data_IF_763239290304
#
_entry.id   IF_763239290304
#
_cell.length_a   1.000
_cell.length_b   1.000
_cell.length_c   1.000
_cell.angle_alpha   90.00
_cell.angle_beta   90.00
_cell.angle_gamma   90.00
#
_symmetry.space_group_name_H-M   'P 1'
#
loop_
_entity.id
_entity.type
_entity.pdbx_description
1 polymer ?
#
# COMPACT_ATOMS: atom_id res chain seq x y z
N UNK A 1 -6.63 -14.31 26.56
CA UNK A 1 -6.15 -15.02 25.62
C UNK A 1 -7.26 -15.96 25.09
N UNK A 2 -7.88 -15.02 24.35
CA UNK A 2 -8.92 -15.27 23.42
C UNK A 2 -8.58 -15.37 22.18
N UNK A 3 -8.61 -16.69 22.29
CA UNK A 3 -7.22 -17.11 20.65
C UNK A 3 -8.59 -18.16 19.58
N UNK A 4 -8.63 -17.77 18.39
CA UNK A 4 -9.30 -18.02 17.24
C UNK A 4 -8.46 -18.72 16.54
N UNK A 5 -8.89 -20.50 16.28
CA UNK A 5 -8.28 -20.93 14.95
C UNK A 5 -9.47 -21.70 14.24
N UNK A 6 -9.11 -21.34 13.15
CA UNK A 6 -10.79 -21.70 12.17
C UNK A 6 -9.28 -22.21 10.31
N UNK A 7 -10.82 -23.55 10.48
CA UNK A 7 -9.70 -24.28 9.23
C UNK A 7 -10.54 -24.81 8.45
N UNK A 8 -10.46 -24.98 7.06
CA UNK A 8 -11.52 -25.66 6.52
C UNK A 8 -13.07 -25.45 6.48
N UNK A 9 -13.09 -24.23 6.32
CA UNK A 9 -14.27 -23.62 6.51
C UNK A 9 -15.22 -23.00 5.56
N UNK A 10 -16.25 -23.28 5.17
CA UNK A 10 -16.94 -22.32 3.87
C UNK A 10 -16.92 -21.03 4.62
N UNK A 11 -17.80 -20.65 5.52
CA UNK A 11 -17.21 -19.10 5.96
C UNK A 11 -16.98 -18.87 7.56
N UNK A 12 -16.95 -17.66 7.77
CA UNK A 12 -16.14 -17.24 9.17
C UNK A 12 -16.63 -15.97 9.73
N UNK A 13 -17.06 -15.64 10.84
CA UNK A 13 -16.93 -14.48 11.45
C UNK A 13 -16.25 -14.37 12.80
N UNK A 14 -15.52 -13.52 12.52
CA UNK A 14 -14.71 -13.41 13.98
C UNK A 14 -14.83 -12.17 14.49
N UNK A 15 -14.90 -12.09 16.05
CA UNK A 15 -15.27 -10.82 17.06
C UNK A 15 -14.81 -10.70 17.62
N UNK A 16 -13.64 -9.53 18.19
CA UNK A 16 -13.47 -9.81 19.61
C UNK A 16 -12.28 -10.58 20.12
N UNK A 17 -10.99 -10.81 19.43
CA UNK A 17 -10.51 -11.70 20.07
C UNK A 17 -8.57 -10.74 20.28
N UNK A 18 -7.87 -11.50 21.15
CA UNK A 18 -6.99 -11.40 21.31
C UNK A 18 -6.07 -11.14 20.26
N UNK A 19 -6.12 -12.71 19.54
CA UNK A 19 -5.45 -13.20 18.20
C UNK A 19 -6.39 -14.47 17.97
N UNK A 20 -5.91 -14.70 16.20
CA UNK A 20 -6.88 -15.47 15.49
C UNK A 20 -6.20 -16.31 14.16
N UNK A 21 -5.93 -17.45 13.87
CA UNK A 21 -5.44 -17.49 12.72
C UNK A 21 -6.21 -18.49 11.92
N UNK A 22 -6.49 -18.18 10.78
CA UNK A 22 -7.28 -18.47 9.50
C UNK A 22 -6.62 -19.14 8.39
N UNK A 23 -7.18 -20.81 8.23
CA UNK A 23 -6.78 -20.95 6.55
C UNK A 23 -7.97 -21.84 5.89
N UNK A 24 -8.11 -21.52 4.67
CA UNK A 24 -8.96 -22.00 3.85
C UNK A 24 -10.28 -21.66 4.08
N UNK A 25 -10.46 -20.60 4.16
CA UNK A 25 -11.98 -19.82 4.71
C UNK A 25 -12.36 -18.58 4.64
N UNK A 26 -13.37 -18.32 3.72
CA UNK A 26 -14.03 -16.72 3.37
C UNK A 26 -14.54 -16.34 4.73
N UNK A 27 -13.88 -14.78 4.69
CA UNK A 27 -13.82 -14.70 6.42
C UNK A 27 -13.95 -12.95 6.78
N UNK A 28 -14.71 -12.60 7.69
CA UNK A 28 -14.97 -11.30 8.34
C UNK A 28 -14.34 -11.43 9.82
N UNK A 29 -13.71 -10.26 9.73
CA UNK A 29 -12.86 -9.87 11.27
C UNK A 29 -13.21 -8.72 11.78
N UNK A 30 -13.12 -8.09 13.21
CA UNK A 30 -13.62 -7.36 13.49
C UNK A 30 -12.95 -6.99 15.20
N UNK A 31 -12.01 -6.48 15.30
CA UNK A 31 -11.13 -5.87 16.36
C UNK A 31 -10.99 -6.83 17.21
N UNK A 32 -9.72 -7.58 16.57
CA UNK A 32 -9.22 -8.05 17.10
C UNK A 32 -7.26 -7.45 17.58
N UNK A 33 -6.58 -8.11 18.32
CA UNK A 33 -5.26 -7.60 18.14
C UNK A 33 -4.46 -8.20 17.50
N UNK A 34 -4.07 -9.19 17.15
CA UNK A 34 -3.68 -9.87 15.79
C UNK A 34 -4.21 -10.93 15.20
N UNK A 35 -3.73 -10.90 13.69
CA UNK A 35 -4.72 -11.95 13.09
C UNK A 35 -3.54 -12.42 11.82
N UNK A 36 -3.68 -13.70 11.18
CA UNK A 36 -2.45 -14.23 10.92
C UNK A 36 -3.74 -15.60 9.81
N UNK A 37 -3.83 -15.16 7.96
CA UNK A 37 -4.49 -15.34 7.30
C UNK A 37 -3.90 -16.15 6.21
N UNK A 38 -4.49 -17.03 5.40
CA UNK A 38 -4.25 -17.26 4.10
C UNK A 38 -5.28 -18.56 3.42
N UNK A 39 -4.42 -18.49 1.86
CA UNK A 39 -5.68 -19.01 0.94
C UNK A 39 -7.54 -18.66 1.30
N UNK A 40 -7.50 -17.44 1.38
CA UNK A 40 -9.16 -16.83 1.44
C UNK A 40 -9.37 -15.74 0.87
N UNK A 41 -10.72 -15.24 0.85
CA UNK A 41 -11.11 -13.64 0.82
C UNK A 41 -11.09 -13.65 2.30
N UNK A 42 -10.79 -11.82 2.29
CA UNK A 42 -10.86 -11.99 3.62
C UNK A 42 -11.47 -10.02 3.50
N UNK A 43 -12.04 -9.88 4.86
CA UNK A 43 -12.53 -8.47 5.28
C UNK A 43 -11.97 -8.21 6.10
N UNK A 44 -11.21 -7.35 6.79
CA UNK A 44 -10.71 -6.79 8.08
C UNK A 44 -11.72 -5.72 8.72
N UNK A 45 -11.21 -5.57 9.95
CA UNK A 45 -11.48 -4.11 10.08
C UNK A 45 -11.11 -4.00 11.74
N UNK A 46 -10.55 -2.71 11.82
CA UNK A 46 -10.14 -2.46 13.45
C UNK A 46 -9.20 -3.16 13.99
N UNK A 47 -7.93 -3.57 13.90
CA UNK A 47 -6.73 -4.30 14.49
C UNK A 47 -5.48 -3.91 14.70
N UNK A 48 -4.73 -3.94 15.47
CA UNK A 48 -3.66 -3.61 15.68
C UNK A 48 -2.73 -4.37 14.40
N UNK A 49 -2.11 -5.38 14.70
CA UNK A 49 -1.86 -6.37 13.09
C UNK A 49 -2.48 -6.83 12.34
N UNK A 50 -2.39 -7.12 11.17
CA UNK A 50 -2.65 -8.32 10.29
C UNK A 50 -1.48 -8.72 9.48
N UNK A 51 -1.48 -10.20 9.08
CA UNK A 51 -0.79 -10.68 8.17
C UNK A 51 -1.59 -11.66 7.12
N UNK A 52 -1.04 -11.40 6.38
CA UNK A 52 -2.21 -11.55 4.93
C UNK A 52 -1.26 -12.42 4.06
N UNK A 53 -1.25 -13.82 3.56
CA UNK A 53 -0.64 -14.55 2.51
C UNK A 53 -1.61 -15.67 1.21
N UNK A 54 -1.33 -15.06 0.33
CA UNK A 54 -1.72 -16.06 -0.52
C UNK A 54 -3.12 -16.28 -0.54
N UNK A 55 -3.90 -15.32 -0.50
CA UNK A 55 -5.22 -15.09 -0.78
C UNK A 55 -6.12 -14.28 -1.66
N UNK A 56 -6.90 -14.67 -1.90
CA UNK A 56 -7.58 -14.18 -3.71
C UNK A 56 -7.71 -12.34 -3.52
N UNK A 57 -8.25 -11.66 -2.48
CA UNK A 57 -8.60 -10.67 -1.93
C UNK A 57 -8.69 -10.10 -0.62
N UNK A 58 -8.25 -9.24 -0.47
CA UNK A 58 -8.18 -8.48 1.32
C UNK A 58 -8.29 -7.23 1.02
N UNK A 59 -9.51 -6.90 2.22
CA UNK A 59 -10.22 -5.77 2.36
C UNK A 59 -9.57 -5.49 3.76
N UNK A 60 -8.41 -4.13 4.04
CA UNK A 60 -8.45 -4.09 5.04
C UNK A 60 -8.88 -2.50 5.55
N UNK A 61 -9.16 -2.24 7.18
CA UNK A 61 -9.64 -1.24 7.16
C UNK A 61 -9.29 -0.59 8.67
N UNK A 62 -8.49 0.32 8.99
CA UNK A 62 -8.09 0.97 9.84
C UNK A 62 -6.87 -0.17 11.05
N UNK A 63 -5.88 0.18 10.47
CA UNK A 63 -5.19 -1.47 11.19
C UNK A 63 -4.12 -0.46 11.81
N UNK A 64 -3.50 -0.47 12.98
CA UNK A 64 -1.94 0.01 12.86
C UNK A 64 -0.89 -0.76 11.95
N UNK A 65 -0.96 -1.79 12.04
CA UNK A 65 0.23 -2.30 10.75
C UNK A 65 -0.60 -3.93 10.28
N UNK A 66 -0.24 -3.82 8.75
CA UNK A 66 -0.61 -4.52 7.68
C UNK A 66 0.96 -5.33 7.33
N UNK A 67 0.77 -6.44 6.42
CA UNK A 67 1.68 -7.46 5.91
C UNK A 67 1.44 -8.25 5.03
N UNK A 68 1.46 -8.24 3.70
CA UNK A 68 0.17 -8.26 2.68
C UNK A 68 1.86 -9.12 1.62
N UNK A 69 1.20 -10.78 1.54
CA UNK A 69 1.95 -11.13 0.13
C UNK A 69 0.91 -11.90 -1.17
N UNK A 70 1.06 -11.77 -2.04
CA UNK A 70 0.87 -12.54 -3.20
C UNK A 70 -1.16 -12.56 -3.19
N UNK A 71 -1.38 -11.37 -3.01
CA UNK A 71 -3.03 -10.86 -2.64
C UNK A 71 -3.50 -9.63 -3.34
N UNK A 72 -4.51 -9.72 -4.17
CA UNK A 72 -5.22 -8.52 -4.20
C UNK A 72 -5.98 -7.60 -3.38
N UNK A 73 -5.05 -6.06 -3.12
CA UNK A 73 -5.47 -5.72 -1.83
C UNK A 73 -6.32 -3.93 -1.98
N UNK A 74 -7.31 -3.81 -1.23
CA UNK A 74 -7.63 -2.70 -0.59
C UNK A 74 -7.46 -2.60 0.64
N UNK A 75 -6.48 -1.24 0.74
CA UNK A 75 -5.90 -0.68 2.16
C UNK A 75 -6.70 0.94 2.89
N UNK A 76 -7.38 1.06 3.51
CA UNK A 76 -8.05 2.48 3.92
C UNK A 76 -7.51 2.89 5.58
N UNK A 77 -6.46 3.78 5.84
CA UNK A 77 -6.39 4.40 7.05
C UNK A 77 -5.80 3.29 7.53
N UNK A 78 -4.36 3.37 7.31
CA UNK A 78 -3.54 2.03 8.37
C UNK A 78 -2.26 3.48 8.84
N UNK A 79 -1.71 3.14 9.96
CA UNK A 79 -0.52 3.52 10.14
C UNK A 79 0.82 2.72 9.10
N UNK A 80 1.30 1.51 9.33
CA UNK A 80 2.14 0.74 8.28
C UNK A 80 1.68 -0.35 7.49
N UNK A 81 2.72 -0.11 6.41
CA UNK A 81 1.53 -1.49 5.31
C UNK A 81 2.96 -1.69 4.50
N UNK A 82 3.36 -3.05 4.59
CA UNK A 82 4.17 -3.89 3.83
C UNK A 82 3.18 -4.84 2.80
N UNK A 83 3.92 -4.59 1.44
CA UNK A 83 2.93 -5.49 0.49
C UNK A 83 4.24 -6.07 -0.42
N UNK A 84 4.22 -6.69 -1.37
CA UNK A 84 4.64 -7.92 -2.03
C UNK A 84 4.06 -8.56 -3.13
N UNK A 85 4.61 -8.61 -4.27
CA UNK A 85 3.54 -9.56 -5.57
C UNK A 85 2.63 -9.08 -5.27
N UNK A 86 1.66 -8.09 -5.47
CA UNK A 86 0.81 -8.24 -5.02
C UNK A 86 0.13 -6.85 -6.03
N UNK A 87 -1.62 -6.62 -6.36
CA UNK A 87 -2.02 -5.28 -7.27
C UNK A 87 -2.84 -4.32 -6.23
N UNK A 88 -2.73 -3.40 -6.26
CA UNK A 88 -2.73 -2.80 -4.79
C UNK A 88 -3.83 -1.17 -4.95
N UNK A 89 -4.46 -0.63 -4.27
CA UNK A 89 -5.14 0.17 -4.04
C UNK A 89 -5.16 1.09 -2.56
N UNK A 90 -4.32 1.69 -1.92
CA UNK A 90 -4.21 2.24 -0.53
C UNK A 90 -4.41 3.56 -0.78
N UNK A 91 -5.22 4.17 -0.03
CA UNK A 91 -6.09 5.81 0.80
C UNK A 91 -5.39 5.56 1.98
N UNK A 92 -4.77 7.16 2.42
CA UNK A 92 -4.82 7.58 4.17
C UNK A 92 -3.93 6.43 4.61
N UNK A 93 -2.79 6.62 4.38
CA UNK A 93 -1.71 6.32 5.42
C UNK A 93 -0.48 6.52 5.71
N UNK A 94 0.52 6.58 7.27
CA UNK A 94 1.60 7.15 7.41
C UNK A 94 2.64 6.35 6.76
N UNK A 95 2.49 5.24 6.31
CA UNK A 95 3.67 4.86 5.78
C UNK A 95 3.54 3.61 4.67
N UNK A 96 3.71 3.34 3.61
CA UNK A 96 3.84 2.50 2.92
C UNK A 96 5.06 1.67 2.31
N UNK A 97 5.07 0.95 1.86
CA UNK A 97 6.39 0.22 1.49
C UNK A 97 5.68 -1.07 0.75
N UNK A 98 6.35 -1.39 -1.02
CA UNK A 98 5.34 -1.79 -2.21
C UNK A 98 6.86 -2.17 -3.49
N UNK A 99 6.81 -3.21 -3.33
CA UNK A 99 7.70 -3.92 -4.42
C UNK A 99 6.55 -4.93 -4.97
N UNK A 100 7.36 -5.03 -6.52
CA UNK A 100 6.72 -5.89 -7.37
C UNK A 100 5.63 -6.21 -7.75
N UNK A 101 4.65 -5.02 -7.77
CA UNK A 101 3.28 -4.76 -8.10
C UNK A 101 3.04 -3.50 -9.14
N UNK A 102 1.50 -3.16 -9.28
CA UNK A 102 0.88 -2.61 -10.12
C UNK A 102 -0.10 -1.84 -9.15
N UNK A 103 -0.06 -0.08 -8.58
CA UNK A 103 -0.39 0.38 -6.76
C UNK A 103 -0.95 1.74 -7.62
N UNK A 104 -1.53 1.76 -6.73
CA UNK A 104 -2.58 3.23 -6.76
C UNK A 104 -2.35 3.59 -5.42
N UNK A 105 -1.79 4.66 -4.88
CA UNK A 105 -2.03 5.80 -4.01
C UNK A 105 -2.17 6.91 -3.88
N UNK A 106 -2.56 7.46 -3.01
CA UNK A 106 -3.26 8.48 -3.16
C UNK A 106 -3.44 8.82 -1.16
N UNK A 107 -2.83 10.35 -1.00
CA UNK A 107 -2.86 11.14 0.38
C UNK A 107 -2.34 9.97 1.58
N UNK A 108 -0.86 9.99 1.63
CA UNK A 108 -0.18 9.10 2.17
C UNK A 108 1.14 9.97 3.16
N UNK A 109 1.72 9.99 3.49
CA UNK A 109 2.81 10.66 4.59
C UNK A 109 4.07 10.08 3.43
N UNK A 110 4.57 9.30 3.74
CA UNK A 110 5.48 8.20 3.05
C UNK A 110 5.53 7.33 2.64
N UNK A 111 5.95 6.81 1.45
CA UNK A 111 5.94 5.43 0.46
C UNK A 111 6.86 5.59 -0.13
N UNK A 112 7.39 4.03 -0.19
CA UNK A 112 8.33 3.75 -0.96
C UNK A 112 8.22 2.51 -1.60
N UNK A 113 8.42 2.51 -3.15
CA UNK A 113 8.46 1.60 -4.27
C UNK A 113 9.51 1.09 -5.11
N UNK A 114 9.48 -0.42 -5.37
CA UNK A 114 10.62 -0.84 -6.17
C UNK A 114 9.68 -2.21 -7.07
N UNK A 115 10.55 -1.77 -8.40
CA UNK A 115 10.15 -2.91 -9.22
C UNK A 115 8.65 -2.90 -9.50
N UNK A 116 7.85 -1.69 -9.36
CA UNK A 116 6.53 -1.59 -9.65
C UNK A 116 5.85 -0.47 -11.09
N UNK A 117 4.39 -0.56 -11.30
CA UNK A 117 4.03 0.94 -12.47
C UNK A 117 3.17 1.29 -11.22
N UNK A 118 3.29 2.21 -11.18
CA UNK A 118 2.77 3.50 -10.18
C UNK A 118 2.11 4.62 -10.59
N UNK A 119 0.89 5.05 -9.69
CA UNK A 119 0.26 6.15 -9.83
C UNK A 119 0.13 6.43 -8.30
N UNK A 120 0.37 7.68 -8.11
CA UNK A 120 0.55 8.52 -6.74
C UNK A 120 0.40 10.09 -6.74
N UNK A 121 -0.65 10.70 -5.65
CA UNK A 121 -1.23 11.43 -5.72
C UNK A 121 -1.54 12.18 -3.87
N UNK A 122 -1.12 13.49 -3.71
CA UNK A 122 -0.78 14.10 -2.80
C UNK A 122 0.06 12.95 -1.68
N UNK A 123 1.00 13.14 -1.79
CA UNK A 123 1.85 12.48 -0.65
C UNK A 123 3.34 13.31 -0.02
N UNK A 124 3.77 13.21 1.39
CA UNK A 124 4.87 14.16 1.41
C UNK A 124 5.97 14.08 0.93
N UNK A 125 6.05 12.31 1.03
CA UNK A 125 7.97 11.64 0.04
C UNK A 125 7.38 10.90 -0.17
N UNK A 126 7.77 10.79 -1.35
CA UNK A 126 8.02 9.32 -1.87
C UNK A 126 9.33 8.80 -2.39
N UNK A 127 9.96 7.62 -2.80
CA UNK A 127 10.83 7.16 -3.53
C UNK A 127 10.64 5.67 -4.34
N UNK A 128 11.14 6.19 -5.52
CA UNK A 128 10.42 4.74 -6.80
C UNK A 128 11.71 4.57 -7.20
N UNK A 129 12.18 3.10 -7.16
CA UNK A 129 12.97 2.25 -7.67
C UNK A 129 13.12 1.74 -8.61
N UNK A 130 14.03 1.58 -9.46
CA UNK A 130 13.49 0.32 -10.91
C UNK A 130 12.45 0.45 -11.81
N UNK A 131 11.67 1.24 -11.61
CA UNK A 131 10.03 0.81 -12.30
C UNK A 131 9.85 1.66 -13.54
N UNK A 132 9.11 0.90 -14.10
CA UNK A 132 8.90 0.69 -15.62
C UNK A 132 8.18 2.34 -15.85
N UNK A 133 7.00 2.76 -15.19
CA UNK A 133 6.21 4.06 -15.54
C UNK A 133 5.96 4.53 -13.90
N UNK A 134 6.05 5.68 -14.03
CA UNK A 134 5.73 6.29 -12.57
C UNK A 134 4.62 7.41 -12.89
N UNK A 135 3.95 7.94 -12.39
CA UNK A 135 3.06 8.72 -12.52
C UNK A 135 2.77 9.97 -11.03
N UNK A 136 3.05 10.97 -11.27
CA UNK A 136 2.77 11.54 -9.67
C UNK A 136 2.21 13.05 -9.50
N UNK A 137 1.30 13.34 -9.16
CA UNK A 137 0.73 14.60 -9.03
C UNK A 137 0.59 15.07 -7.37
N UNK A 138 1.32 16.31 -7.33
CA UNK A 138 0.83 17.30 -6.09
C UNK A 138 1.30 16.53 -4.54
N UNK A 139 2.68 16.39 -5.04
CA UNK A 139 3.52 15.68 -4.08
C UNK A 139 4.68 16.59 -3.29
N UNK A 140 5.17 16.76 -1.91
CA UNK A 140 5.88 17.71 -1.41
C UNK A 140 7.80 17.33 -2.16
N UNK A 141 7.92 16.09 -1.86
CA UNK A 141 9.89 15.70 -2.32
C UNK A 141 9.25 13.99 -2.84
N UNK A 142 10.05 14.07 -3.88
CA UNK A 142 10.35 12.70 -4.80
C UNK A 142 11.30 12.17 -5.18
N UNK A 143 12.02 10.93 -5.08
CA UNK A 143 13.11 10.61 -5.25
C UNK A 143 12.82 9.58 -6.12
N UNK A 144 13.74 9.69 -7.84
CA UNK A 144 13.17 8.98 -8.68
C UNK A 144 14.32 7.96 -9.21
N UNK A 145 14.67 7.10 -9.79
CA UNK A 145 15.20 5.85 -10.56
C UNK A 145 14.34 5.45 -11.20
N UNK A 146 13.88 5.78 -12.92
CA UNK A 146 12.95 4.87 -13.32
C UNK A 146 13.33 5.61 -14.81
N UNK A 147 12.21 4.43 -15.81
CA UNK A 147 12.55 4.09 -17.05
C UNK A 147 12.06 5.66 -17.52
N UNK A 148 10.69 5.47 -17.44
CA UNK A 148 9.81 6.67 -17.85
C UNK A 148 8.57 7.54 -16.49
N UNK A 149 8.46 8.39 -16.71
CA UNK A 149 7.88 9.09 -15.19
C UNK A 149 7.59 10.46 -15.99
N UNK A 150 6.21 10.78 -15.67
CA UNK A 150 5.43 11.77 -15.60
C UNK A 150 5.23 12.90 -14.25
N UNK A 151 5.05 14.21 -14.25
CA UNK A 151 5.52 14.67 -12.85
C UNK A 151 4.75 15.92 -12.92
N UNK A 152 3.38 16.48 -12.60
CA UNK A 152 3.30 17.61 -12.06
C UNK A 152 3.10 18.13 -10.57
N UNK A 153 3.61 19.47 -10.71
CA UNK A 153 3.42 20.34 -8.57
C UNK A 153 4.07 19.32 -7.67
N UNK A 154 5.44 19.31 -8.06
CA UNK A 154 6.11 18.28 -7.27
C UNK A 154 7.51 18.94 -7.20
N UNK A 155 8.65 19.02 -6.22
CA UNK A 155 9.86 19.29 -6.20
C UNK A 155 10.33 17.99 -6.47
N UNK A 156 11.38 17.44 -7.20
CA UNK A 156 11.69 16.49 -7.47
C UNK A 156 13.58 16.16 -7.97
N UNK A 157 13.61 15.16 -7.21
CA UNK A 157 15.11 14.62 -7.21
C UNK A 157 15.53 13.46 -7.95
N UNK A 158 15.89 13.30 -9.54
CA UNK A 158 16.04 12.40 -9.72
C UNK A 158 17.67 11.67 -9.81
N UNK A 159 17.85 10.54 -9.58
CA UNK A 159 19.23 10.20 -9.61
C UNK A 159 19.92 9.26 -10.81
N UNK A 160 20.23 9.99 -11.61
CA UNK A 160 20.60 9.49 -12.95
C UNK A 160 22.03 9.22 -12.95
N UNK A 161 23.04 7.99 -13.73
CA UNK A 161 23.95 8.05 -13.67
C UNK A 161 24.38 8.72 -15.09
N UNK A 162 23.68 9.61 -15.70
CA UNK A 162 24.52 10.66 -16.36
C UNK A 162 23.64 11.43 -17.24
N UNK A 163 23.08 12.41 -16.48
CA UNK A 163 22.61 14.23 -16.90
C UNK A 163 22.09 14.87 -16.29
N UNK A 164 22.54 15.92 -15.77
CA UNK A 164 21.50 16.60 -14.79
C UNK A 164 20.59 17.72 -15.27
N UNK A 165 19.47 17.36 -14.37
CA UNK A 165 17.82 18.31 -15.24
C UNK A 165 17.87 19.04 -14.14
N UNK A 166 17.94 20.16 -13.77
CA UNK A 166 17.09 21.18 -13.14
C UNK A 166 16.06 21.32 -13.63
N UNK A 167 14.69 21.04 -13.63
CA UNK A 167 13.49 22.13 -13.72
C UNK A 167 13.55 22.59 -12.37
N UNK A 168 12.89 23.81 -12.66
CA UNK A 168 11.73 24.55 -11.67
C UNK A 168 10.92 25.11 -12.75
N UNK A 169 9.63 23.81 -12.75
CA UNK A 169 8.67 24.23 -13.75
C UNK A 169 8.24 25.69 -13.56
N UNK A 170 8.47 26.61 -14.09
CA UNK A 170 8.20 28.07 -14.14
C UNK A 170 6.84 27.91 -15.05
N UNK A 171 5.40 27.99 -13.94
CA UNK A 171 4.43 28.15 -14.79
C UNK A 171 4.31 30.02 -15.11
N UNK A 172 3.81 29.55 -16.65
CA UNK A 172 4.23 30.79 -17.10
C UNK A 172 2.52 31.67 -16.95
N UNK A 173 2.86 32.92 -15.91
CA UNK A 173 1.38 33.51 -14.98
C UNK A 173 0.32 33.41 -16.76
N UNK A 174 -0.47 32.73 -16.92
CA UNK A 174 -1.72 33.37 -17.64
C UNK A 174 -1.94 34.55 -17.10
N UNK A 175 -1.63 35.49 -17.69
CA UNK A 175 -2.38 36.89 -17.67
C UNK A 175 -3.71 36.87 -18.43
N UNK A 176 -5.10 37.43 -17.50
CA UNK A 176 -5.72 37.67 -17.56
C UNK A 176 -6.14 39.21 -16.90
#
# INVERSE_FOLDING_TARGET
>A
NDEAYILDNDEAYILDNDEAYILDTEVYILDNGEIDIRDTEVYILDNEEAYILDNDEAYILDNDEAYILDTEVYILDNDEVYILDSEVYIIDNDEAYILDTEVYILDNDEVYFLDTEVYILDIDEAYILDNDEAYILDNDEVYILVTEVYIVDTEVYILDNGVMVRSAIEIPKSTF
#
